data_IF_016318134516
#
_entry.id   IF_016318134516
#
_cell.length_a   1.000
_cell.length_b   1.000
_cell.length_c   1.000
_cell.angle_alpha   90.00
_cell.angle_beta   90.00
_cell.angle_gamma   90.00
#
_symmetry.space_group_name_H-M   'P 1'
#
loop_
_entity.id
_entity.type
_entity.pdbx_description
1 polymer ?
#
# COMPACT_ATOMS: atom_id res chain seq x y z
N UNK A 1 11.47 -24.89 11.51
CA UNK A 1 10.43 -24.83 10.03
C UNK A 1 10.41 -23.13 9.82
N UNK A 2 11.37 -23.34 8.34
CA UNK A 2 11.55 -21.74 7.22
C UNK A 2 9.97 -22.12 6.47
N UNK A 3 9.04 -21.35 6.72
CA UNK A 3 8.29 -21.53 5.10
C UNK A 3 8.87 -20.79 3.79
N UNK A 4 8.68 -21.85 3.21
CA UNK A 4 9.43 -21.32 1.67
C UNK A 4 8.62 -20.25 0.91
N UNK A 5 8.71 -19.03 0.68
CA UNK A 5 8.22 -18.02 -0.38
C UNK A 5 7.33 -18.66 -1.31
N UNK A 6 6.10 -18.98 -1.28
CA UNK A 6 5.82 -19.44 -2.97
C UNK A 6 5.86 -18.35 -3.80
N UNK A 7 6.33 -19.19 -4.76
CA UNK A 7 6.47 -18.77 -6.25
C UNK A 7 5.36 -17.89 -6.45
N UNK A 8 5.38 -16.39 -7.44
CA UNK A 8 4.36 -16.03 -7.71
C UNK A 8 3.65 -16.63 -8.42
N UNK A 9 2.50 -17.11 -8.51
CA UNK A 9 1.46 -17.88 -9.39
C UNK A 9 1.45 -17.52 -10.86
N UNK A 10 1.64 -17.56 -12.00
CA UNK A 10 1.75 -17.00 -13.10
C UNK A 10 0.51 -16.39 -13.58
N UNK A 11 -0.70 -16.85 -13.16
CA UNK A 11 -2.37 -16.33 -12.80
C UNK A 11 -1.90 -15.08 -12.90
N UNK A 12 -2.35 -13.86 -13.70
CA UNK A 12 -1.72 -12.53 -14.00
C UNK A 12 -1.90 -11.86 -12.66
N UNK A 13 -1.47 -11.83 -12.30
CA UNK A 13 -1.48 -10.81 -10.44
C UNK A 13 -1.51 -9.36 -10.54
N UNK A 14 -2.78 -9.18 -10.08
CA UNK A 14 -3.01 -7.56 -10.03
C UNK A 14 -1.95 -6.68 -9.94
N UNK A 15 -1.79 -5.91 -10.12
CA UNK A 15 -0.45 -4.45 -10.06
C UNK A 15 -0.30 -4.46 -9.03
N UNK A 16 0.88 -4.38 -8.05
CA UNK A 16 0.78 -3.76 -6.42
C UNK A 16 1.42 -2.29 -6.91
N UNK A 17 0.80 -1.54 -5.67
CA UNK A 17 1.56 -0.21 -5.46
C UNK A 17 1.85 0.12 -3.96
N UNK A 18 2.52 0.74 -3.73
CA UNK A 18 2.97 1.62 -2.29
C UNK A 18 2.89 2.79 -2.34
N UNK A 19 1.82 3.51 -1.86
CA UNK A 19 1.66 4.92 -1.85
C UNK A 19 2.10 5.71 -0.45
N UNK A 20 2.45 6.78 -0.07
CA UNK A 20 3.03 7.97 0.86
C UNK A 20 2.57 9.08 0.20
N UNK A 21 1.49 9.09 1.82
CA UNK A 21 0.68 10.20 1.47
C UNK A 21 -0.67 10.04 0.82
N UNK A 22 -0.93 9.04 0.91
CA UNK A 22 -2.37 8.62 0.30
C UNK A 22 -3.38 9.16 1.14
N UNK A 23 -3.13 9.81 2.36
CA UNK A 23 -4.12 10.78 2.95
C UNK A 23 -4.08 12.06 2.57
N UNK A 24 -3.98 12.74 1.98
CA UNK A 24 -3.89 14.04 1.06
C UNK A 24 -4.63 14.35 -0.23
N UNK A 25 -5.11 14.97 -0.43
CA UNK A 25 -6.19 15.68 -1.60
C UNK A 25 -5.52 15.03 -2.91
N UNK A 26 -4.22 14.68 -3.20
CA UNK A 26 -3.26 13.98 -4.55
C UNK A 26 -4.02 12.61 -4.12
N UNK A 27 -3.09 12.36 -3.11
CA UNK A 27 -3.05 10.74 -2.33
C UNK A 27 -4.53 10.09 -2.69
N UNK A 28 -5.31 10.85 -2.20
CA UNK A 28 -7.14 10.32 -2.24
C UNK A 28 -7.09 10.23 -3.66
N UNK A 29 -6.90 11.05 -4.28
CA UNK A 29 -7.35 11.16 -5.74
C UNK A 29 -6.52 9.77 -6.87
N UNK A 30 -5.11 9.57 -6.22
CA UNK A 30 -4.43 8.88 -6.68
C UNK A 30 -4.98 7.26 -6.45
N UNK A 31 -5.82 7.10 -5.11
CA UNK A 31 -6.21 5.68 -4.68
C UNK A 31 -7.10 5.27 -5.19
N UNK A 32 -8.07 5.93 -5.40
CA UNK A 32 -9.28 5.89 -6.06
C UNK A 32 -9.17 5.34 -7.87
N UNK A 33 -7.94 6.30 -8.88
CA UNK A 33 -7.68 5.62 -9.83
C UNK A 33 -6.80 4.58 -9.98
N UNK A 34 -6.26 4.25 -8.80
CA UNK A 34 -5.33 3.17 -8.74
C UNK A 34 -6.21 1.62 -8.51
N UNK A 35 -7.23 1.92 -7.50
CA UNK A 35 -8.25 1.06 -7.20
C UNK A 35 -9.10 0.52 -8.33
N UNK A 36 -9.92 1.39 -9.08
CA UNK A 36 -10.87 1.58 -10.60
C UNK A 36 -9.96 0.94 -11.37
N UNK A 37 -8.52 0.94 -11.22
CA UNK A 37 -7.60 -0.26 -12.31
C UNK A 37 -7.69 -1.62 -12.00
N UNK A 38 -8.01 -1.81 -11.03
CA UNK A 38 -7.40 -3.14 -10.15
C UNK A 38 -6.47 -3.29 -9.37
N UNK A 39 -5.65 -2.41 -9.17
CA UNK A 39 -4.49 -2.06 -8.50
C UNK A 39 -4.34 -3.04 -7.10
N UNK A 40 -3.85 -3.44 -6.24
CA UNK A 40 -3.24 -3.72 -5.15
C UNK A 40 -2.64 -2.56 -4.37
N UNK A 41 -3.24 -1.97 -3.53
CA UNK A 41 -2.38 -0.79 -3.16
C UNK A 41 -2.17 -0.83 -1.32
N UNK A 42 -0.52 -0.76 -1.41
CA UNK A 42 -0.51 -0.63 0.29
C UNK A 42 -0.23 1.15 0.73
N UNK A 43 -1.07 1.19 1.21
CA UNK A 43 -1.14 3.27 1.57
C UNK A 43 -0.48 3.42 2.83
N UNK A 44 0.03 4.33 3.26
CA UNK A 44 0.93 4.62 4.19
C UNK A 44 0.33 5.86 5.29
N UNK A 45 -0.07 6.26 6.14
CA UNK A 45 -0.51 7.23 7.01
C UNK A 45 -0.51 7.30 8.44
N UNK A 46 -0.09 8.55 8.88
CA UNK A 46 -0.02 8.87 10.68
C UNK A 46 -0.83 8.36 11.18
N UNK A 47 -2.42 8.97 11.13
CA UNK A 47 -3.12 7.89 11.98
C UNK A 47 -3.77 6.32 11.32
N UNK A 48 -4.70 5.98 12.23
CA UNK A 48 -5.28 5.00 11.51
C UNK A 48 -6.56 4.87 10.63
N UNK A 49 -6.68 4.31 9.49
CA UNK A 49 -6.90 4.27 8.60
C UNK A 49 -8.35 3.08 7.94
N UNK A 50 -9.12 2.90 8.26
CA UNK A 50 -10.41 1.83 7.28
C UNK A 50 -9.55 0.88 6.33
N UNK A 51 -9.03 -0.15 6.41
CA UNK A 51 -8.70 -0.91 4.93
C UNK A 51 -10.09 -1.27 3.95
N UNK A 52 -10.01 -1.28 2.85
CA UNK A 52 -10.71 -1.46 1.63
C UNK A 52 -10.54 -2.37 0.78
N UNK A 53 -11.71 -3.13 0.27
CA UNK A 53 -11.27 -3.80 -1.10
C UNK A 53 -10.05 -3.61 -1.67
N UNK A 54 -9.26 -4.69 -2.40
CA UNK A 54 -8.12 -3.68 -2.97
C UNK A 54 -7.14 -2.62 -1.89
N UNK A 55 -7.03 -2.09 -0.96
CA UNK A 55 -6.23 -1.11 -0.11
C UNK A 55 -6.23 -1.43 1.21
N UNK A 56 -5.18 -1.60 1.32
CA UNK A 56 -4.46 -1.80 2.76
C UNK A 56 -3.89 -0.72 3.61
N UNK A 57 -4.17 -0.53 4.44
CA UNK A 57 -3.41 0.76 5.17
C UNK A 57 -2.37 0.61 6.34
N UNK A 58 -1.22 1.00 6.17
CA UNK A 58 -0.17 1.05 7.27
C UNK A 58 0.02 2.12 8.16
N UNK A 59 -0.04 2.02 9.44
CA UNK A 59 0.41 3.65 10.05
C UNK A 59 1.44 3.66 10.50
N UNK A 60 2.40 4.84 10.11
CA UNK A 60 3.63 4.85 11.20
C UNK A 60 4.02 6.40 10.47
N UNK A 61 5.02 7.12 10.99
CA UNK A 61 5.87 8.15 10.50
C UNK A 61 6.57 7.91 9.64
N UNK A 62 6.93 8.70 8.56
CA UNK A 62 8.31 8.56 7.76
C UNK A 62 9.47 9.46 8.40
N UNK A 63 9.70 9.65 10.05
CA UNK A 63 10.95 10.22 10.24
C UNK A 63 11.92 9.35 9.91
N UNK A 64 12.92 10.26 9.11
CA UNK A 64 14.15 9.96 8.97
C UNK A 64 14.92 10.28 10.18
N UNK A 65 15.20 9.51 10.79
CA UNK A 65 16.64 9.17 11.92
C UNK A 65 17.81 8.81 11.62
N UNK A 66 18.67 9.81 11.59
CA UNK A 66 19.86 9.50 10.97
C UNK A 66 20.95 9.12 12.53
N UNK A 67 21.69 7.95 11.92
CA UNK A 67 22.35 7.13 13.13
C UNK A 67 23.67 7.74 13.12
N UNK A 68 23.69 8.70 14.10
CA UNK A 68 25.36 9.32 14.54
C UNK A 68 26.39 8.00 14.66
#
# INVERSE_FOLDING_TARGET
>A
MTVANPAPSTAASAPRGLVFGGSGQIGERLLTRLLRRGWQVTAWSRPPRAACSGRVWRQGDLVYRQRR
#
